data_IF_958382431832
#
_entry.id   IF_958382431832
#
_cell.length_a   1.000
_cell.length_b   1.000
_cell.length_c   1.000
_cell.angle_alpha   90.00
_cell.angle_beta   90.00
_cell.angle_gamma   90.00
#
_symmetry.space_group_name_H-M   'P 1'
#
loop_
_entity.id
_entity.type
_entity.pdbx_description
1 polymer ?
#
# COMPACT_ATOMS: atom_id res chain seq x y z
N UNK A 1 35.55 -10.41 -21.86
CA UNK A 1 35.22 -9.19 -22.76
C UNK A 1 33.89 -10.12 -23.30
N UNK A 2 34.01 -10.83 -24.30
CA UNK A 2 32.47 -11.26 -24.52
C UNK A 2 31.42 -11.28 -23.51
N UNK A 3 31.46 -11.72 -22.43
CA UNK A 3 30.76 -12.68 -21.51
C UNK A 3 30.39 -11.26 -21.01
N UNK A 4 31.13 -10.57 -20.14
CA UNK A 4 30.60 -9.45 -20.16
C UNK A 4 29.63 -8.28 -20.71
N UNK A 5 29.75 -7.99 -22.18
CA UNK A 5 29.06 -7.98 -22.89
C UNK A 5 27.84 -8.08 -23.03
N UNK A 6 27.76 -9.37 -22.99
CA UNK A 6 26.67 -10.35 -23.04
C UNK A 6 25.93 -10.08 -21.58
N UNK A 7 26.43 -10.08 -20.43
CA UNK A 7 25.36 -9.60 -19.10
C UNK A 7 25.06 -8.60 -19.16
N UNK A 8 26.15 -7.14 -19.83
CA UNK A 8 25.36 -5.87 -19.83
C UNK A 8 24.23 -5.56 -20.89
N UNK A 9 23.95 -6.26 -21.96
CA UNK A 9 23.26 -6.34 -22.69
C UNK A 9 21.61 -7.06 -21.52
N UNK A 10 21.61 -7.93 -21.21
CA UNK A 10 20.52 -8.67 -20.54
C UNK A 10 20.10 -7.76 -19.53
N UNK A 11 21.02 -7.14 -18.82
CA UNK A 11 20.42 -6.55 -17.33
C UNK A 11 20.10 -4.83 -18.07
N UNK A 12 20.48 -4.60 -19.60
CA UNK A 12 19.99 -3.39 -19.76
C UNK A 12 18.35 -3.49 -20.44
N UNK A 13 18.28 -4.75 -20.88
CA UNK A 13 16.79 -5.66 -21.11
C UNK A 13 15.60 -5.83 -20.00
N UNK A 14 16.24 -6.56 -19.12
CA UNK A 14 15.90 -6.60 -17.55
C UNK A 14 15.21 -5.58 -16.78
N UNK A 15 16.19 -4.74 -16.74
CA UNK A 15 15.75 -3.49 -15.83
C UNK A 15 14.44 -3.28 -16.03
N UNK A 16 13.87 -2.23 -17.80
CA UNK A 16 13.02 -1.41 -17.66
C UNK A 16 11.76 -2.42 -17.76
N UNK A 17 11.68 -3.62 -17.85
CA UNK A 17 10.57 -4.57 -18.03
C UNK A 17 10.14 -4.57 -16.18
N UNK A 18 11.30 -5.12 -15.16
CA UNK A 18 11.23 -5.41 -14.13
C UNK A 18 10.21 -4.08 -13.47
N UNK A 19 10.53 -2.51 -13.65
CA UNK A 19 9.81 -1.83 -13.71
C UNK A 19 8.74 -1.36 -13.37
N UNK A 20 8.39 -1.50 -15.58
CA UNK A 20 6.72 -1.92 -15.61
C UNK A 20 5.93 -2.41 -15.02
N UNK A 21 6.43 -3.52 -14.40
CA UNK A 21 5.54 -4.96 -13.83
C UNK A 21 5.05 -4.35 -12.64
N UNK A 22 6.33 -3.81 -11.84
CA UNK A 22 6.18 -3.76 -10.12
C UNK A 22 5.20 -2.57 -10.22
N UNK A 23 5.26 -1.46 -11.30
CA UNK A 23 4.63 -0.61 -10.93
C UNK A 23 3.09 -0.73 -10.97
N UNK A 24 2.81 -1.14 -12.29
CA UNK A 24 1.26 -1.95 -12.66
C UNK A 24 0.81 -3.25 -11.00
N UNK A 25 1.53 -3.36 -10.83
CA UNK A 25 0.93 -4.03 -9.91
C UNK A 25 0.67 -3.35 -8.13
N UNK A 26 1.26 -2.41 -8.28
CA UNK A 26 1.36 -1.37 -6.84
C UNK A 26 -0.15 -0.30 -7.36
N UNK A 27 -0.12 -0.34 -8.87
CA UNK A 27 -1.39 0.09 -8.89
C UNK A 27 -2.59 -0.45 -8.54
N UNK A 28 -2.76 -1.42 -8.49
CA UNK A 28 -3.81 -2.90 -8.55
C UNK A 28 -3.74 -3.10 -7.21
N UNK A 29 -2.53 -2.91 -6.39
CA UNK A 29 -2.75 -2.87 -4.62
C UNK A 29 -3.33 -1.55 -4.39
N UNK A 30 -2.51 -0.46 -4.69
CA UNK A 30 -3.49 0.89 -4.24
C UNK A 30 -5.13 0.82 -4.12
N UNK A 31 -5.76 0.41 -5.38
CA UNK A 31 -6.80 0.41 -5.92
C UNK A 31 -7.92 -0.69 -4.91
N UNK A 32 -7.25 -1.58 -4.66
CA UNK A 32 -7.85 -2.64 -3.65
C UNK A 32 -7.65 -2.24 -2.39
N UNK A 33 -6.25 -1.75 -1.74
CA UNK A 33 -6.39 -1.05 -0.54
C UNK A 33 -7.02 0.01 -0.47
N UNK A 34 -6.86 1.47 -1.13
CA UNK A 34 -8.29 2.12 -0.95
C UNK A 34 -9.66 1.72 -0.97
N UNK A 35 -10.36 0.87 -2.01
CA UNK A 35 -11.14 0.13 -1.91
C UNK A 35 -11.66 -0.46 -0.49
N UNK A 36 -10.45 -1.33 0.36
CA UNK A 36 -10.93 -1.73 1.70
C UNK A 36 -10.50 -0.60 2.47
N UNK A 37 -10.19 -0.20 2.51
CA UNK A 37 -10.29 1.31 3.35
C UNK A 37 -11.60 1.96 3.55
N UNK A 38 -11.96 2.48 2.00
CA UNK A 38 -13.36 2.80 1.88
C UNK A 38 -14.58 1.91 2.37
N UNK A 39 -14.54 0.80 2.02
CA UNK A 39 -15.69 0.00 2.90
C UNK A 39 -15.35 -0.19 4.42
N UNK A 40 -14.50 -0.29 4.43
CA UNK A 40 -14.45 -0.29 6.23
C UNK A 40 -14.75 1.20 6.60
N UNK A 41 -14.04 2.02 6.04
CA UNK A 41 -14.71 3.69 6.81
C UNK A 41 -16.64 3.24 6.78
N UNK A 42 -16.59 2.85 5.89
CA UNK A 42 -18.34 2.95 5.35
C UNK A 42 -19.32 2.16 6.65
N UNK A 43 -18.42 1.07 6.68
CA UNK A 43 -19.19 -0.62 7.89
C UNK A 43 -18.85 0.27 9.47
N UNK A 44 -17.84 1.43 9.92
CA UNK A 44 -17.45 2.24 10.96
C UNK A 44 -18.43 3.27 10.87
N UNK A 45 -19.30 3.71 9.79
CA UNK A 45 -20.07 4.86 9.60
C UNK A 45 -21.59 4.19 9.90
N UNK A 46 -22.10 3.28 8.83
CA UNK A 46 -23.20 2.37 9.85
C UNK A 46 -23.17 1.83 10.93
N UNK A 47 -22.54 1.62 11.89
CA UNK A 47 -22.54 1.14 13.16
C UNK A 47 -22.58 2.36 14.06
N UNK A 48 -21.74 3.58 13.82
CA UNK A 48 -21.00 4.71 14.93
C UNK A 48 -21.90 5.64 14.50
N UNK A 49 -22.70 6.15 13.40
CA UNK A 49 -23.35 7.10 12.52
C UNK A 49 -22.38 8.06 12.37
N UNK A 50 -20.83 8.21 12.15
CA UNK A 50 -19.94 8.78 11.69
C UNK A 50 -18.60 7.94 11.44
N UNK A 51 -18.17 9.31 10.89
CA UNK A 51 -16.50 8.59 10.20
C UNK A 51 -16.01 9.12 11.32
N UNK A 52 -14.42 8.22 11.73
CA UNK A 52 -13.72 8.06 12.41
C UNK A 52 -12.77 9.55 12.34
N UNK A 53 -12.15 9.61 13.44
CA UNK A 53 -11.47 11.03 13.80
C UNK A 53 -9.83 10.82 13.13
N UNK A 54 -9.33 9.47 12.95
CA UNK A 54 -8.46 8.89 12.27
C UNK A 54 -8.32 7.34 11.79
N UNK A 55 -7.77 7.77 10.54
CA UNK A 55 -7.82 6.05 10.37
C UNK A 55 -7.09 5.39 11.33
N UNK A 56 -6.49 5.35 12.21
CA UNK A 56 -5.77 4.50 13.28
C UNK A 56 -6.76 4.68 14.15
N UNK A 57 -7.91 4.99 14.17
CA UNK A 57 -9.00 4.33 15.51
C UNK A 57 -9.69 3.28 14.25
N UNK A 58 -9.44 2.95 13.52
CA UNK A 58 -10.04 1.60 12.05
C UNK A 58 -9.26 0.44 12.11
N UNK A 59 -8.12 1.04 12.97
CA UNK A 59 -6.63 -0.37 13.19
C UNK A 59 -7.04 -0.83 14.49
N UNK A 60 -7.65 0.63 15.67
CA UNK A 60 -7.55 -0.14 16.83
C UNK A 60 -8.94 -0.71 16.94
N UNK A 61 -9.99 -0.26 16.43
CA UNK A 61 -11.25 -1.10 16.65
C UNK A 61 -11.42 -2.67 16.28
N UNK A 62 -10.18 -2.96 15.24
CA UNK A 62 -9.99 -4.09 14.19
C UNK A 62 -10.81 -4.06 12.84
N UNK A 63 -11.69 -3.10 12.68
CA UNK A 63 -12.47 -3.06 11.64
C UNK A 63 -10.99 -3.08 10.36
N UNK A 64 -9.88 -2.87 10.79
CA UNK A 64 -8.54 -3.34 9.93
C UNK A 64 -7.92 -3.91 10.41
N UNK A 65 -7.26 -5.25 9.67
CA UNK A 65 -6.19 -5.90 10.24
C UNK A 65 -4.58 -5.15 10.31
N UNK A 66 -4.12 -5.01 10.81
CA UNK A 66 -2.86 -4.36 10.81
C UNK A 66 -1.66 -5.68 10.88
N UNK A 67 -1.26 -5.44 9.77
CA UNK A 67 0.12 -6.38 9.46
C UNK A 67 1.54 -5.87 10.14
N UNK A 68 1.38 -6.37 11.76
CA UNK A 68 2.26 -6.32 12.05
C UNK A 68 3.06 -7.58 12.37
N UNK A 69 3.78 -8.27 11.44
CA UNK A 69 5.36 -9.02 11.69
C UNK A 69 6.24 -8.61 10.81
N UNK A 70 6.97 -7.31 11.18
CA UNK A 70 7.89 -6.69 11.34
C UNK A 70 9.12 -6.70 12.10
N UNK A 71 9.02 -7.90 12.29
CA UNK A 71 9.87 -8.58 13.73
C UNK A 71 10.41 -9.99 14.01
N UNK A 72 9.58 -10.65 13.25
CA UNK A 72 10.55 -12.44 13.17
C UNK A 72 10.57 -13.12 11.87
N UNK A 73 11.30 -13.07 11.22
CA UNK A 73 11.93 -13.92 10.58
C UNK A 73 11.38 -14.83 9.85
N UNK A 74 11.23 -14.17 8.57
CA UNK A 74 11.75 -15.09 7.39
C UNK A 74 12.61 -14.91 5.88
N UNK A 75 13.57 -14.74 5.62
CA UNK A 75 14.25 -14.92 4.69
C UNK A 75 13.45 -16.39 4.31
N UNK A 76 13.11 -15.88 2.48
CA UNK A 76 13.70 -16.87 1.14
C UNK A 76 13.07 -16.87 0.65
N UNK A 77 11.66 -16.15 0.36
CA UNK A 77 10.74 -16.00 -0.72
C UNK A 77 10.36 -14.07 -0.93
N UNK A 78 10.93 -13.52 -1.86
CA UNK A 78 10.26 -12.44 -1.82
C UNK A 78 9.14 -12.26 -2.80
N UNK A 79 8.01 -12.64 -2.10
CA UNK A 79 6.42 -12.59 -2.30
C UNK A 79 5.90 -11.22 -1.39
N UNK A 80 6.65 -10.06 -1.18
CA UNK A 80 6.00 -9.04 -1.13
C UNK A 80 5.04 -8.40 -2.08
N UNK A 81 4.52 -9.31 -2.52
CA UNK A 81 3.22 -8.91 -3.99
C UNK A 81 1.99 -8.88 -2.59
N UNK A 82 1.56 -9.39 -1.49
CA UNK A 82 0.04 -9.02 -1.01
C UNK A 82 0.14 -9.45 0.63
N UNK A 83 1.25 -8.10 0.99
CA UNK A 83 1.20 -7.85 2.01
C UNK A 83 0.26 -7.13 2.48
N UNK A 84 -0.58 -7.09 3.46
CA UNK A 84 -1.81 -6.73 4.19
C UNK A 84 -1.65 -5.13 4.82
N UNK A 85 -1.20 -4.09 4.22
CA UNK A 85 -0.87 -2.92 4.51
C UNK A 85 0.03 -2.28 5.38
N UNK A 86 1.03 -1.59 4.99
CA UNK A 86 2.20 -1.21 5.49
C UNK A 86 1.87 0.07 6.53
N UNK A 87 2.89 0.10 7.51
CA UNK A 87 2.16 1.12 8.61
C UNK A 87 3.99 2.02 9.06
N UNK A 88 3.74 3.48 8.79
CA UNK A 88 5.00 3.92 9.44
C UNK A 88 5.27 3.50 10.78
N UNK A 89 6.44 4.27 11.15
CA UNK A 89 7.03 4.37 12.30
C UNK A 89 5.60 5.29 13.53
N UNK A 90 5.33 5.64 12.79
CA UNK A 90 4.50 6.38 13.73
C UNK A 90 2.69 6.15 13.72
N UNK A 91 2.90 4.83 13.14
CA UNK A 91 1.35 4.02 12.93
C UNK A 91 0.58 4.67 11.74
N UNK A 92 0.93 5.08 11.08
CA UNK A 92 0.07 5.82 9.81
C UNK A 92 -0.03 4.67 8.92
N UNK A 93 -1.05 4.52 8.11
CA UNK A 93 -1.15 3.72 6.89
C UNK A 93 -0.48 4.64 5.35
N UNK A 94 0.78 3.33 5.28
CA UNK A 94 1.15 3.89 3.95
C UNK A 94 0.45 3.32 2.90
N UNK A 95 0.72 3.75 1.76
CA UNK A 95 -0.10 3.48 0.55
C UNK A 95 0.84 2.77 -0.12
N UNK A 96 1.04 1.64 -1.25
CA UNK A 96 1.95 0.79 -2.45
C UNK A 96 2.99 1.50 -2.77
N UNK A 97 3.08 2.32 -2.09
CA UNK A 97 4.48 3.55 -3.37
C UNK A 97 5.01 3.92 -1.59
N UNK A 98 4.86 3.39 -0.39
CA UNK A 98 5.41 3.56 0.87
C UNK A 98 4.96 5.58 1.22
N UNK A 99 4.11 6.22 0.48
CA UNK A 99 3.88 7.35 1.00
C UNK A 99 2.65 7.50 2.26
N UNK A 100 2.01 7.93 2.94
CA UNK A 100 1.13 8.24 3.73
C UNK A 100 0.21 8.65 3.05
N UNK A 101 -1.23 7.84 2.68
CA UNK A 101 -2.39 7.98 3.08
C UNK A 101 -3.05 9.78 3.74
N UNK A 102 -3.62 10.28 2.42
CA UNK A 102 -4.86 11.44 2.81
C UNK A 102 -5.82 10.92 3.34
N UNK A 103 -6.52 11.20 4.71
CA UNK A 103 -7.92 11.21 5.21
C UNK A 103 -8.30 12.86 5.53
N UNK A 104 -9.73 12.59 5.18
CA UNK A 104 -10.25 14.01 5.90
C UNK A 104 -11.88 13.26 7.11
N UNK A 105 -11.41 13.26 8.42
CA UNK A 105 -12.45 13.30 8.78
C UNK A 105 -14.03 13.56 8.43
N UNK A 106 -13.71 14.76 8.18
CA UNK A 106 -15.62 15.35 7.72
C UNK A 106 -16.48 15.09 6.90
N UNK A 107 -15.89 14.34 5.42
CA UNK A 107 -15.92 13.92 4.65
C UNK A 107 -16.16 12.43 4.22
N UNK A 108 -15.42 11.76 5.17
CA UNK A 108 -14.83 10.54 5.14
C UNK A 108 -13.95 10.00 3.78
N UNK A 109 -13.45 10.67 2.94
CA UNK A 109 -12.88 10.87 1.89
C UNK A 109 -10.87 9.87 2.40
N UNK A 110 -10.75 9.31 1.55
CA UNK A 110 -9.37 8.62 1.80
C UNK A 110 -9.09 8.91 0.08
N UNK A 111 -7.61 9.19 0.40
CA UNK A 111 -6.91 9.34 -0.95
C UNK A 111 -5.05 8.79 -0.66
N UNK A 112 -4.66 8.30 -1.72
CA UNK A 112 -3.04 8.54 -1.98
C UNK A 112 -2.25 9.88 -2.05
N UNK A 113 -1.41 10.26 -1.81
CA UNK A 113 -0.43 11.56 -1.38
C UNK A 113 0.39 11.33 -2.32
N UNK A 114 0.55 9.85 -3.65
CA UNK A 114 1.02 9.52 -4.40
C UNK A 114 0.83 10.44 -5.66
N UNK A 115 1.57 11.28 -6.47
CA UNK A 115 1.65 11.98 -7.52
C UNK A 115 1.40 11.45 -8.63
N UNK A 116 -0.01 11.83 -9.05
CA UNK A 116 -0.71 10.79 -9.74
C UNK A 116 -1.74 10.03 -9.84
N UNK A 117 -1.84 9.61 -8.38
CA UNK A 117 -3.03 8.72 -7.77
C UNK A 117 -3.99 9.21 -7.20
N UNK A 118 -3.95 10.67 -7.38
CA UNK A 118 -4.87 11.57 -5.75
C UNK A 118 -5.85 11.46 -5.96
N UNK A 119 -6.62 10.93 -7.13
CA UNK A 119 -8.41 10.47 -7.72
C UNK A 119 -8.33 9.38 -7.71
N UNK A 120 -7.76 8.01 -7.49
CA UNK A 120 -8.27 6.50 -6.96
C UNK A 120 -8.42 6.58 -5.75
#
# INVERSE_FOLDING_TARGET
MVTLSLIGILIWVVIPRYERVAVEAQKVALKTELGGIRMSLQWYQIRNGKHPADLRDLLKEKYLAPTQEAGKEKKIFEQAYLETRSLDAEGYILDPFGIRLGYDPKTGRVWSRTKGYEVW
#
